data_IF_036796134082
#
_entry.id   IF_036796134082
#
_cell.length_a   1.000
_cell.length_b   1.000
_cell.length_c   1.000
_cell.angle_alpha   90.00
_cell.angle_beta   90.00
_cell.angle_gamma   90.00
#
_symmetry.space_group_name_H-M   'P 1'
#
loop_
_entity.id
_entity.type
_entity.pdbx_description
1 polymer ?
#
# COMPACT_ATOMS: atom_id res chain seq x y z
N UNK A 1 -7.88 46.23 -16.03
CA UNK A 1 -7.50 45.44 -16.84
C UNK A 1 -8.71 44.32 -16.50
N UNK A 2 -9.03 43.61 -17.61
CA UNK A 2 -9.65 42.29 -17.00
C UNK A 2 -9.36 41.13 -17.71
N UNK A 3 -8.71 40.29 -17.07
CA UNK A 3 -8.28 38.98 -17.94
C UNK A 3 -9.30 37.73 -17.41
N UNK A 4 -9.72 37.02 -18.92
CA UNK A 4 -10.43 35.95 -18.52
C UNK A 4 -9.82 34.54 -18.40
N UNK A 5 -10.86 33.47 -17.88
CA UNK A 5 -10.55 31.94 -18.22
C UNK A 5 -11.53 32.12 -18.60
N UNK A 6 -11.69 30.61 -19.55
CA UNK A 6 -12.46 29.71 -19.93
C UNK A 6 -12.35 28.54 -20.07
N UNK A 7 -13.33 28.10 -19.60
CA UNK A 7 -13.86 26.55 -19.76
C UNK A 7 -14.46 26.05 -19.89
N UNK A 8 -14.94 24.89 -20.18
CA UNK A 8 -15.91 24.10 -20.88
C UNK A 8 -17.51 24.40 -21.35
N UNK A 9 -17.87 24.94 -20.03
CA UNK A 9 -19.32 25.60 -19.83
C UNK A 9 -19.27 26.76 -19.15
N UNK A 10 -17.81 27.58 -18.96
CA UNK A 10 -17.76 28.55 -17.81
C UNK A 10 -16.90 29.57 -18.24
N UNK A 11 -17.36 31.02 -17.46
CA UNK A 11 -16.28 32.13 -17.83
C UNK A 11 -15.75 32.63 -16.35
N UNK A 12 -14.16 32.71 -16.16
CA UNK A 12 -14.10 33.42 -14.91
C UNK A 12 -13.29 34.44 -15.59
N UNK A 13 -13.75 36.03 -14.64
CA UNK A 13 -13.67 37.05 -15.67
C UNK A 13 -12.83 37.92 -14.21
N UNK A 14 -11.53 38.00 -14.43
CA UNK A 14 -10.39 38.47 -13.21
C UNK A 14 -10.54 39.71 -13.57
N UNK A 15 -11.00 40.52 -12.31
CA UNK A 15 -10.94 41.98 -12.34
C UNK A 15 -9.34 42.45 -11.15
N UNK A 16 -8.95 43.70 -11.24
CA UNK A 16 -8.08 43.54 -10.87
C UNK A 16 -8.49 43.90 -9.55
N UNK A 17 -7.71 44.06 -8.54
CA UNK A 17 -7.91 44.07 -6.85
C UNK A 17 -9.14 43.07 -6.30
N UNK A 18 -9.34 43.79 -5.10
CA UNK A 18 -10.08 42.60 -3.82
C UNK A 18 -11.17 42.67 -4.53
N UNK A 19 -12.16 41.80 -4.79
CA UNK A 19 -13.56 41.54 -5.47
C UNK A 19 -13.69 39.82 -4.53
N UNK A 20 -14.75 39.62 -3.95
CA UNK A 20 -15.25 38.50 -3.83
C UNK A 20 -16.07 38.17 -4.95
N UNK A 21 -16.15 36.39 -5.10
CA UNK A 21 -16.62 35.33 -6.14
C UNK A 21 -18.00 36.10 -6.37
N UNK A 22 -18.60 36.39 -7.38
CA UNK A 22 -19.75 36.62 -7.74
C UNK A 22 -20.13 35.87 -9.23
N UNK A 23 -21.58 35.15 -8.78
CA UNK A 23 -22.13 34.67 -9.92
C UNK A 23 -22.51 35.39 -11.02
N UNK A 24 -22.77 35.57 -12.31
CA UNK A 24 -22.83 36.53 -13.40
C UNK A 24 -23.64 35.88 -14.46
N UNK A 25 -25.01 35.62 -14.68
CA UNK A 25 -25.61 34.89 -15.24
C UNK A 25 -25.00 33.23 -14.73
N UNK A 26 -25.39 32.06 -15.52
CA UNK A 26 -25.63 30.74 -15.02
C UNK A 26 -23.94 30.45 -15.28
N UNK A 27 -23.61 31.00 -15.85
CA UNK A 27 -22.00 30.34 -16.69
C UNK A 27 -20.95 31.34 -16.21
N UNK A 28 -21.05 32.37 -16.06
CA UNK A 28 -19.55 33.56 -15.52
C UNK A 28 -19.75 33.81 -14.49
N UNK A 29 -18.41 33.51 -13.74
CA UNK A 29 -17.67 34.11 -12.43
C UNK A 29 -16.80 35.30 -12.19
N UNK A 30 -17.48 35.92 -11.63
CA UNK A 30 -16.47 37.36 -11.64
C UNK A 30 -15.56 37.56 -9.70
N UNK A 31 -14.48 37.62 -10.32
CA UNK A 31 -13.45 37.66 -8.85
C UNK A 31 -12.24 38.56 -9.15
N UNK A 32 -11.89 39.08 -7.90
CA UNK A 32 -10.79 39.94 -7.64
C UNK A 32 -9.37 39.01 -7.72
N UNK A 33 -8.54 39.31 -8.63
CA UNK A 33 -7.41 38.67 -8.67
C UNK A 33 -6.73 38.95 -7.33
N UNK A 34 -6.79 39.29 -6.36
CA UNK A 34 -5.84 38.95 -5.10
C UNK A 34 -7.32 38.12 -4.24
N UNK A 35 -7.78 38.00 -5.13
CA UNK A 35 -9.09 36.50 -3.82
C UNK A 35 -8.63 35.44 -4.73
N UNK A 36 -8.73 35.57 -6.39
CA UNK A 36 -8.16 34.33 -6.82
C UNK A 36 -6.69 33.94 -6.85
N UNK A 37 -5.66 34.86 -6.78
CA UNK A 37 -3.94 34.41 -6.19
C UNK A 37 -4.34 33.49 -4.78
N UNK A 38 -4.52 34.47 -3.94
CA UNK A 38 -4.98 33.35 -3.26
C UNK A 38 -5.60 32.16 -2.57
N UNK A 39 -6.54 31.97 -3.47
CA UNK A 39 -7.20 30.65 -3.33
C UNK A 39 -6.11 29.36 -4.03
N UNK A 40 -5.89 29.94 -5.41
CA UNK A 40 -4.44 29.06 -5.77
C UNK A 40 -3.62 29.27 -5.15
N UNK A 41 -3.23 30.02 -4.41
CA UNK A 41 -1.35 29.72 -3.70
C UNK A 41 -1.83 29.25 -2.35
N UNK A 42 -2.91 29.45 -1.81
CA UNK A 42 -2.72 28.96 -0.98
C UNK A 42 -4.92 27.88 -0.28
N UNK A 43 -5.46 28.10 -0.78
CA UNK A 43 -6.79 27.78 -1.09
C UNK A 43 -7.80 28.34 0.00
N UNK A 44 -7.57 29.79 0.11
CA UNK A 44 -8.50 30.57 0.94
C UNK A 44 -10.07 30.14 1.29
N UNK A 45 -10.53 30.12 -0.34
CA UNK A 45 -11.44 29.81 -0.37
C UNK A 45 -12.04 27.84 -0.59
N UNK A 46 -11.34 26.91 0.02
CA UNK A 46 -11.05 25.86 0.03
C UNK A 46 -11.09 25.43 -1.26
N UNK A 47 -10.56 25.65 -2.60
CA UNK A 47 -10.48 25.50 -4.00
C UNK A 47 -11.66 25.89 -4.46
N UNK A 48 -12.04 26.35 -4.07
CA UNK A 48 -14.04 26.95 -4.85
C UNK A 48 -13.99 27.78 -6.01
N UNK A 49 -13.08 28.39 -5.93
CA UNK A 49 -12.92 28.97 -7.30
C UNK A 49 -11.63 28.39 -8.09
N UNK A 50 -10.22 28.27 -7.32
CA UNK A 50 -9.23 27.33 -8.08
C UNK A 50 -9.49 26.49 -8.29
N UNK A 51 -10.27 25.35 -8.24
CA UNK A 51 -10.65 24.32 -8.40
C UNK A 51 -11.50 24.22 -9.76
N UNK A 52 -12.29 25.22 -10.27
CA UNK A 52 -12.31 25.04 -11.70
C UNK A 52 -11.31 25.69 -12.60
N UNK A 53 -9.84 25.45 -12.09
CA UNK A 53 -8.95 25.47 -13.02
C UNK A 53 -8.35 23.80 -12.90
N UNK A 54 -8.49 23.03 -12.64
CA UNK A 54 -8.66 21.51 -12.65
C UNK A 54 -8.73 20.93 -13.95
N UNK A 55 -9.62 21.46 -14.61
CA UNK A 55 -9.50 21.09 -16.08
C UNK A 55 -8.75 21.43 -17.30
N UNK A 56 -8.94 21.22 -18.47
CA UNK A 56 -8.05 22.05 -19.32
C UNK A 56 -9.01 23.68 -19.73
N UNK A 57 -8.45 24.34 -19.62
CA UNK A 57 -8.94 25.70 -19.35
C UNK A 57 -8.31 26.50 -20.85
N UNK A 58 -8.38 27.35 -21.21
CA UNK A 58 -7.85 28.45 -22.08
C UNK A 58 -7.70 30.04 -21.18
N UNK A 59 -6.85 30.96 -21.09
CA UNK A 59 -7.06 31.84 -20.23
C UNK A 59 -5.83 32.64 -20.80
N UNK A 60 -5.75 33.97 -20.85
CA UNK A 60 -5.02 35.20 -20.54
C UNK A 60 -3.63 35.27 -20.48
N UNK A 61 -2.81 35.21 -21.02
CA UNK A 61 -1.08 35.18 -20.98
C UNK A 61 -0.91 35.87 -19.50
N UNK A 62 -1.56 36.95 -19.05
CA UNK A 62 -1.17 37.84 -17.94
C UNK A 62 -1.45 36.67 -16.59
N UNK A 63 -2.10 35.63 -16.87
CA UNK A 63 -2.66 34.35 -15.74
C UNK A 63 -1.70 33.02 -15.40
N UNK A 64 -1.03 33.51 -16.55
CA UNK A 64 -0.31 31.69 -17.13
C UNK A 64 0.75 31.09 -15.72
N UNK A 65 1.41 31.96 -15.34
CA UNK A 65 2.38 31.85 -14.17
C UNK A 65 1.61 31.07 -12.97
N UNK A 66 0.10 31.82 -12.50
CA UNK A 66 -0.66 31.48 -11.70
C UNK A 66 -1.09 30.28 -11.86
N UNK A 67 -1.86 29.75 -13.28
CA UNK A 67 -2.90 28.62 -13.76
C UNK A 67 -1.58 27.58 -13.60
N UNK A 68 -0.18 27.76 -13.67
CA UNK A 68 0.48 26.80 -13.78
C UNK A 68 1.25 26.43 -12.69
N UNK A 69 1.40 27.17 -11.42
CA UNK A 69 1.47 27.28 -10.23
C UNK A 69 -0.07 26.13 -9.35
N UNK A 70 -1.03 26.51 -9.87
CA UNK A 70 -2.24 25.69 -9.23
C UNK A 70 -1.66 24.48 -9.70
N UNK A 71 -1.88 23.98 -10.78
CA UNK A 71 -1.56 23.01 -11.82
C UNK A 71 -0.66 21.53 -10.69
N UNK A 72 1.18 22.44 -10.31
CA UNK A 72 1.69 21.95 -10.28
C UNK A 72 1.98 21.89 -8.07
N UNK A 73 0.73 22.83 -7.88
CA UNK A 73 0.28 22.20 -6.38
C UNK A 73 -0.77 21.10 -5.95
N UNK A 74 -1.56 20.95 -7.41
CA UNK A 74 -2.87 20.22 -7.22
C UNK A 74 -1.78 18.64 -7.04
N UNK A 75 -0.89 18.52 -8.58
CA UNK A 75 0.30 17.86 -8.60
C UNK A 75 0.62 16.78 -7.39
N UNK A 76 1.52 17.83 -6.61
CA UNK A 76 2.20 17.99 -5.96
C UNK A 76 0.91 17.10 -4.15
N UNK A 77 -0.10 17.96 -4.33
CA UNK A 77 -0.60 17.51 -2.81
C UNK A 77 -1.75 16.14 -2.94
N UNK A 78 -1.95 16.05 -4.38
CA UNK A 78 -2.28 14.51 -5.09
C UNK A 78 -1.42 12.99 -4.69
N UNK A 79 -0.32 13.77 -5.45
CA UNK A 79 0.97 12.98 -5.07
C UNK A 79 1.02 12.34 -3.59
N UNK A 80 1.13 13.01 -2.78
CA UNK A 80 1.15 13.20 -1.48
C UNK A 80 -0.17 12.20 -1.04
N UNK A 81 -0.75 12.57 -1.20
CA UNK A 81 -2.28 11.99 -0.36
C UNK A 81 -2.19 10.50 -1.24
N UNK A 82 -2.66 10.23 -2.41
CA UNK A 82 -1.45 8.78 -2.98
C UNK A 82 -0.54 7.99 -1.69
N UNK A 83 0.59 8.63 -1.89
CA UNK A 83 1.38 8.21 -1.21
C UNK A 83 1.19 7.98 0.31
N UNK A 84 0.76 8.74 1.46
CA UNK A 84 0.49 8.90 2.41
C UNK A 84 -0.71 7.01 2.77
N UNK A 85 -1.94 7.40 1.23
CA UNK A 85 -2.80 6.37 1.32
C UNK A 85 -2.26 4.71 1.43
N UNK A 86 -1.44 4.83 0.79
CA UNK A 86 -1.33 3.47 0.19
C UNK A 86 0.14 3.10 0.55
N UNK A 87 0.96 4.55 1.17
CA UNK A 87 2.26 3.65 1.80
C UNK A 87 2.87 3.14 1.11
N UNK A 88 4.08 2.26 1.20
CA UNK A 88 4.60 1.69 0.12
C UNK A 88 4.42 0.67 -0.84
N UNK A 89 2.99 0.26 -0.41
CA UNK A 89 2.05 -0.11 -1.66
C UNK A 89 2.49 0.58 -3.14
N UNK A 90 2.07 1.94 -2.94
CA UNK A 90 2.30 2.78 -4.52
C UNK A 90 3.70 2.11 -5.40
N UNK A 91 4.07 1.43 -4.23
CA UNK A 91 5.75 1.32 -5.56
C UNK A 91 4.89 0.09 -6.79
N UNK A 92 3.84 -0.57 -6.18
CA UNK A 92 3.38 -1.80 -6.89
C UNK A 92 1.91 -1.52 -7.47
N UNK A 93 1.72 -0.30 -7.63
CA UNK A 93 0.31 0.08 -7.72
C UNK A 93 0.88 1.07 -9.22
N UNK A 94 0.04 0.45 -10.17
CA UNK A 94 -0.11 1.43 -11.46
C UNK A 94 -0.65 2.81 -11.33
N UNK A 95 -0.59 4.00 -11.34
CA UNK A 95 -1.04 5.13 -10.52
C UNK A 95 -0.94 6.17 -12.52
N UNK A 96 -2.39 5.90 -12.84
CA UNK A 96 -2.38 6.82 -14.00
C UNK A 96 -2.49 8.32 -13.95
N UNK A 97 -2.14 8.79 -14.45
CA UNK A 97 -1.96 10.67 -14.99
C UNK A 97 -2.86 11.57 -14.20
N UNK A 98 -4.08 10.89 -15.31
CA UNK A 98 -5.32 11.38 -14.93
C UNK A 98 -6.34 11.22 -13.75
N UNK A 99 -5.53 10.50 -12.45
CA UNK A 99 -5.85 10.42 -11.11
C UNK A 99 -5.47 11.46 -10.63
N UNK A 100 -4.40 12.63 -11.23
CA UNK A 100 -4.42 13.75 -10.52
C UNK A 100 -5.75 14.78 -10.51
N UNK A 101 -5.81 14.99 -11.40
CA UNK A 101 -7.04 15.95 -11.73
C UNK A 101 -8.61 15.35 -11.02
N UNK A 102 -8.36 14.06 -11.16
CA UNK A 102 -10.02 13.35 -11.09
C UNK A 102 -10.15 13.05 -9.43
N UNK A 103 -8.99 12.80 -8.53
CA UNK A 103 -9.34 13.19 -7.32
C UNK A 103 -8.88 14.28 -6.35
N UNK A 104 -8.18 15.52 -7.33
CA UNK A 104 -8.94 16.89 -6.81
C UNK A 104 -10.55 16.99 -7.08
N UNK A 105 -11.08 16.74 -8.29
CA UNK A 105 -12.19 17.46 -8.34
C UNK A 105 -13.01 16.56 -7.98
N UNK A 106 -12.71 15.50 -7.45
CA UNK A 106 -13.87 14.87 -6.54
C UNK A 106 -13.91 15.12 -5.05
N UNK A 107 -13.05 16.19 -4.31
CA UNK A 107 -12.80 16.52 -3.36
C UNK A 107 -14.18 18.13 -3.29
N UNK A 108 -14.22 18.21 -4.39
CA UNK A 108 -15.32 19.22 -4.37
C UNK A 108 -16.38 19.47 -5.80
N UNK A 109 -16.70 18.00 -5.54
CA UNK A 109 -17.93 17.70 -6.88
C UNK A 109 -18.98 18.20 -6.46
N UNK A 110 -19.57 18.15 -5.27
CA UNK A 110 -20.49 18.62 -4.80
C UNK A 110 -20.92 20.31 -5.50
N UNK A 111 -19.59 21.02 -5.28
CA UNK A 111 -19.69 22.19 -5.59
C UNK A 111 -20.46 22.59 -7.19
N UNK A 112 -19.36 21.90 -8.14
CA UNK A 112 -19.42 21.93 -9.69
C UNK A 112 -19.47 20.32 -10.47
N UNK A 113 -20.53 19.52 -9.82
CA UNK A 113 -21.03 18.26 -10.30
C UNK A 113 -21.07 18.64 -11.62
N UNK A 114 -21.99 19.16 -12.65
CA UNK A 114 -22.14 19.56 -13.70
C UNK A 114 -20.92 19.55 -14.84
N UNK A 115 -20.24 20.77 -14.06
CA UNK A 115 -19.15 21.18 -15.26
C UNK A 115 -17.95 19.93 -14.79
N UNK A 116 -17.54 19.22 -14.07
CA UNK A 116 -16.90 18.39 -13.95
C UNK A 116 -17.08 17.23 -14.91
N UNK A 117 -18.34 17.01 -14.87
CA UNK A 117 -18.96 15.57 -14.86
C UNK A 117 -19.02 15.83 -16.67
N UNK A 118 -19.09 17.08 -17.08
CA UNK A 118 -19.17 17.77 -18.46
C UNK A 118 -17.77 17.56 -19.03
N UNK A 119 -16.54 18.12 -18.36
CA UNK A 119 -15.26 17.87 -18.31
C UNK A 119 -14.90 15.90 -18.88
N UNK A 120 -15.33 15.90 -18.18
CA UNK A 120 -14.82 14.19 -18.24
C UNK A 120 -15.46 13.33 -19.43
N UNK A 121 -16.55 14.17 -19.66
CA UNK A 121 -17.00 14.02 -20.87
C UNK A 121 -16.89 14.05 -22.05
N UNK A 122 -16.59 15.59 -22.51
CA UNK A 122 -15.94 16.05 -23.39
C UNK A 122 -14.44 16.41 -23.91
N UNK A 123 -13.78 15.78 -22.87
CA UNK A 123 -11.89 15.98 -23.03
C UNK A 123 -11.83 14.27 -22.58
N UNK A 124 -12.35 13.64 -22.02
CA UNK A 124 -11.91 12.13 -21.83
C UNK A 124 -10.78 12.06 -20.45
N UNK A 125 -10.41 11.05 -20.51
CA UNK A 125 -9.37 10.52 -19.51
C UNK A 125 -8.14 11.07 -19.80
N UNK A 126 -7.70 10.98 -21.81
CA UNK A 126 -6.61 10.81 -22.48
C UNK A 126 -6.36 12.51 -22.03
N UNK A 127 -7.52 13.28 -22.46
CA UNK A 127 -6.76 15.26 -22.09
C UNK A 127 -6.84 15.57 -21.09
N UNK A 128 -7.72 14.79 -19.78
CA UNK A 128 -6.58 15.08 -18.54
C UNK A 128 -5.47 14.67 -17.95
N UNK A 129 -4.99 13.73 -18.67
CA UNK A 129 -3.57 12.67 -18.83
C UNK A 129 -2.74 13.74 -19.41
N UNK A 130 -3.29 14.26 -20.67
CA UNK A 130 -2.43 14.94 -21.29
C UNK A 130 -1.90 16.76 -20.68
N UNK A 131 -3.23 17.50 -20.04
CA UNK A 131 -3.19 18.28 -19.12
C UNK A 131 -2.30 18.33 -18.44
N UNK A 132 -1.92 17.02 -17.37
CA UNK A 132 -1.23 17.13 -16.02
C UNK A 132 0.01 16.46 -16.61
N UNK A 133 0.42 15.49 -17.92
CA UNK A 133 1.67 15.13 -18.10
C UNK A 133 2.66 15.96 -17.65
N UNK A 134 3.02 17.37 -18.01
CA UNK A 134 4.25 18.27 -17.54
C UNK A 134 4.47 18.02 -16.16
N UNK A 135 3.52 18.20 -15.61
CA UNK A 135 3.58 18.46 -14.20
C UNK A 135 3.97 17.01 -13.21
N UNK A 136 4.13 16.22 -13.81
CA UNK A 136 4.31 14.66 -12.89
C UNK A 136 6.24 14.77 -12.45
N UNK A 137 7.04 15.84 -13.49
CA UNK A 137 8.20 15.72 -12.95
C UNK A 137 8.12 16.52 -11.96
N UNK A 138 6.92 17.06 -10.65
CA UNK A 138 7.43 17.51 -9.95
C UNK A 138 6.90 16.49 -8.23
N UNK A 139 6.77 15.15 -9.33
CA UNK A 139 6.48 14.30 -7.78
C UNK A 139 6.93 12.64 -8.63
N UNK A 140 7.74 12.51 -9.08
CA UNK A 140 8.38 11.60 -10.04
C UNK A 140 8.33 11.43 -11.56
N UNK A 141 8.19 10.61 -12.09
CA UNK A 141 8.67 10.41 -13.96
C UNK A 141 7.31 9.30 -14.35
N UNK A 142 7.06 9.28 -15.37
CA UNK A 142 6.57 8.70 -16.27
C UNK A 142 6.97 7.37 -16.21
N UNK A 143 5.96 6.21 -16.45
CA UNK A 143 6.40 4.83 -16.85
C UNK A 143 6.24 4.77 -18.07
N UNK A 144 6.95 3.79 -19.05
CA UNK A 144 6.44 3.70 -20.45
C UNK A 144 4.92 3.22 -20.40
N UNK A 145 4.13 2.87 -19.67
CA UNK A 145 2.82 2.22 -19.73
C UNK A 145 2.04 3.89 -19.35
N UNK A 146 2.41 5.03 -19.29
CA UNK A 146 1.97 6.29 -18.74
C UNK A 146 1.15 5.96 -17.39
N UNK A 147 2.00 5.47 -16.70
CA UNK A 147 1.84 5.59 -15.36
C UNK A 147 2.76 6.30 -14.82
N UNK A 148 2.50 7.10 -13.23
CA UNK A 148 3.38 7.77 -12.84
C UNK A 148 4.18 6.68 -11.42
N UNK A 149 5.12 6.58 -11.71
CA UNK A 149 6.49 6.24 -10.53
C UNK A 149 6.52 7.58 -9.34
N UNK A 150 6.06 7.09 -8.31
CA UNK A 150 6.53 7.99 -7.39
C UNK A 150 7.74 8.17 -6.61
N UNK A 151 8.11 9.36 -6.38
CA UNK A 151 9.56 9.03 -5.86
C UNK A 151 9.54 10.21 -4.53
N UNK A 152 9.42 9.15 -3.45
CA UNK A 152 9.91 10.33 -2.16
C UNK A 152 10.35 11.45 -2.03
N UNK A 153 11.80 11.19 -2.31
CA UNK A 153 12.51 12.15 -2.72
C UNK A 153 12.31 13.62 -2.83
N UNK A 154 11.63 13.38 -4.43
CA UNK A 154 11.17 14.59 -5.06
C UNK A 154 9.70 14.83 -4.65
N UNK A 155 9.11 14.24 -4.21
CA UNK A 155 7.66 14.68 -3.23
C UNK A 155 8.06 15.38 -2.28
N UNK A 156 9.06 15.15 -1.45
CA UNK A 156 9.04 15.52 -0.29
C UNK A 156 9.95 17.39 -0.67
N UNK A 157 11.20 17.29 -1.61
CA UNK A 157 11.39 18.35 -2.25
C UNK A 157 10.56 19.20 -2.16
N UNK A 158 9.41 18.91 -3.26
CA UNK A 158 8.64 19.72 -4.11
C UNK A 158 7.21 20.13 -2.72
N UNK A 159 6.59 19.21 -1.87
CA UNK A 159 6.38 19.95 -0.84
C UNK A 159 7.05 20.85 -0.13
N UNK A 160 7.84 20.75 0.31
CA UNK A 160 8.89 21.87 1.09
C UNK A 160 8.77 23.26 0.57
N UNK A 161 9.34 23.38 -0.75
CA UNK A 161 9.31 24.69 -1.67
C UNK A 161 8.02 24.91 -1.58
N UNK A 162 6.94 23.95 -1.84
CA UNK A 162 5.30 25.05 -1.51
C UNK A 162 5.15 25.17 -0.35
N UNK A 163 5.46 24.62 0.70
CA UNK A 163 5.16 24.79 2.08
C UNK A 163 6.14 26.26 2.83
N UNK A 164 7.69 25.99 2.31
CA UNK A 164 8.35 27.34 2.44
C UNK A 164 7.78 28.47 1.32
N UNK A 165 6.96 28.47 0.95
CA UNK A 165 6.52 29.73 0.10
C UNK A 165 4.63 29.86 0.73
N UNK A 166 4.26 29.25 1.57
CA UNK A 166 2.55 29.38 2.13
C UNK A 166 3.18 29.34 3.63
N UNK A 167 2.85 30.91 4.28
CA UNK A 167 3.55 30.85 5.50
C UNK A 167 2.21 30.21 6.20
N UNK A 168 2.62 29.44 7.47
CA UNK A 168 1.80 28.53 8.12
C UNK A 168 0.20 29.23 8.40
N UNK A 169 -0.36 29.83 7.91
CA UNK A 169 -1.89 30.18 8.03
C UNK A 169 -2.86 29.54 7.31
N UNK A 170 -3.65 28.48 7.77
CA UNK A 170 -4.56 28.23 7.05
C UNK A 170 -5.92 28.79 7.83
N UNK A 171 -6.48 29.61 7.44
CA UNK A 171 -7.66 30.81 7.93
C UNK A 171 -8.59 29.87 7.03
N UNK A 172 -9.79 28.98 8.07
CA UNK A 172 -10.86 28.32 7.89
C UNK A 172 -11.67 28.79 6.77
N UNK A 173 -12.01 28.03 5.82
CA UNK A 173 -13.36 27.74 4.66
C UNK A 173 -14.45 27.77 5.79
N UNK A 174 -14.68 28.46 6.35
CA UNK A 174 -16.38 28.84 6.70
C UNK A 174 -16.98 29.98 6.19
N UNK A 175 -16.30 30.72 5.18
CA UNK A 175 -17.00 31.97 4.55
C UNK A 175 -17.68 32.00 3.29
N UNK A 176 -17.68 30.79 2.35
CA UNK A 176 -18.35 30.75 1.22
C UNK A 176 -19.45 29.58 0.84
N UNK A 177 -19.91 29.04 2.44
CA UNK A 177 -21.31 28.47 1.84
C UNK A 177 -22.75 29.27 2.12
N UNK A 178 -22.40 30.52 2.39
CA UNK A 178 -23.65 31.21 2.59
C UNK A 178 -24.19 31.93 0.93
N UNK A 179 -23.74 31.40 -0.48
CA UNK A 179 -23.93 31.62 -1.62
C UNK A 179 -24.63 30.61 -2.30
N UNK A 180 -25.59 29.64 -1.72
CA UNK A 180 -25.89 28.43 -2.13
C UNK A 180 -27.89 29.24 -2.01
N UNK A 181 -27.81 29.32 -2.94
CA UNK A 181 -29.17 29.80 -3.79
C UNK A 181 -29.11 29.71 -5.25
N UNK A 182 -28.04 29.96 -5.93
CA UNK A 182 -28.65 30.10 -7.43
C UNK A 182 -27.16 29.36 -8.44
N UNK A 183 -26.77 28.61 -7.61
CA UNK A 183 -26.51 28.00 -9.04
C UNK A 183 -26.93 26.58 -8.60
N UNK A 184 -27.45 26.10 -9.96
CA UNK A 184 -28.73 25.51 -10.18
C UNK A 184 -30.44 25.31 -9.17
N UNK A 185 -30.37 25.86 -10.37
CA UNK A 185 -31.73 25.53 -10.81
C UNK A 185 -31.36 25.21 -12.32
N UNK A 186 -31.37 24.45 -12.80
CA UNK A 186 -32.54 23.32 -13.54
C UNK A 186 -32.08 21.73 -13.80
N UNK A 187 -31.02 21.48 -13.68
CA UNK A 187 -30.50 19.89 -13.02
C UNK A 187 -29.84 19.50 -11.80
N UNK A 188 -30.03 18.84 -11.15
CA UNK A 188 -29.34 18.09 -10.02
C UNK A 188 -28.76 17.20 -11.07
N UNK A 189 -27.35 17.32 -11.42
CA UNK A 189 -26.34 16.58 -11.83
C UNK A 189 -25.69 16.06 -10.24
N UNK A 190 -25.58 14.52 -10.62
CA UNK A 190 -25.24 13.67 -9.62
C UNK A 190 -23.71 13.32 -9.95
N UNK A 191 -22.69 13.81 -9.27
CA UNK A 191 -21.22 13.61 -10.01
C UNK A 191 -20.93 11.77 -10.26
N UNK A 192 -20.50 11.92 -11.33
CA UNK A 192 -20.01 10.24 -11.93
C UNK A 192 -19.66 9.52 -11.02
N UNK A 193 -19.20 8.81 -11.36
CA UNK A 193 -18.12 7.05 -10.86
C UNK A 193 -17.24 7.40 -10.05
N UNK A 194 -16.24 8.16 -11.09
CA UNK A 194 -14.84 8.51 -10.92
C UNK A 194 -14.56 9.75 -10.14
N UNK A 195 -16.09 10.74 -10.24
CA UNK A 195 -15.77 11.85 -8.89
C UNK A 195 -15.91 11.07 -7.51
N UNK A 196 -17.06 9.73 -7.12
CA UNK A 196 -17.37 9.30 -6.06
C UNK A 196 -16.23 8.96 -5.74
N UNK A 197 -15.67 7.97 -6.56
CA UNK A 197 -14.37 7.27 -6.08
C UNK A 197 -13.35 7.12 -7.13
N UNK A 198 -12.62 8.01 -6.92
CA UNK A 198 -11.38 8.16 -7.91
C UNK A 198 -10.21 7.30 -7.89
N UNK A 199 -10.00 6.42 -6.82
CA UNK A 199 -9.06 5.51 -6.78
C UNK A 199 -9.16 4.58 -7.25
N UNK A 200 -11.22 3.82 -8.23
CA UNK A 200 -11.17 3.14 -8.84
C UNK A 200 -10.22 3.15 -10.31
N UNK A 201 -9.61 3.94 -10.54
CA UNK A 201 -8.70 3.91 -11.65
C UNK A 201 -7.32 3.20 -11.24
N UNK A 202 -7.02 3.37 -9.92
CA UNK A 202 -5.70 2.30 -9.59
C UNK A 202 -5.68 0.82 -9.81
N UNK A 203 -5.11 0.37 -10.05
CA UNK A 203 -4.63 -0.99 -10.58
C UNK A 203 -2.94 -1.39 -10.19
N UNK A 204 -3.26 -3.00 -9.80
CA UNK A 204 -2.39 -3.59 -9.97
C UNK A 204 -2.29 -4.72 -10.43
N UNK A 205 -0.70 -5.26 -10.19
CA UNK A 205 -0.61 -6.41 -10.81
C UNK A 205 -1.06 -7.59 -10.96
N UNK A 206 -1.25 -8.33 -9.61
CA UNK A 206 -2.11 -9.22 -9.10
C UNK A 206 -3.20 -8.65 -8.55
N UNK A 207 -4.59 -9.36 -8.27
CA UNK A 207 -5.84 -9.57 -7.73
C UNK A 207 -6.47 -7.79 -8.22
N UNK A 208 -7.18 -7.61 -7.28
CA UNK A 208 -7.80 -6.16 -7.37
C UNK A 208 -8.40 -5.05 -5.99
N UNK A 209 -7.54 -4.22 -6.14
CA UNK A 209 -7.40 -2.94 -5.63
C UNK A 209 -9.04 -2.33 -4.63
N UNK A 210 -9.40 -2.44 -4.05
CA UNK A 210 -10.64 -2.14 -3.12
C UNK A 210 -10.19 -1.01 -2.32
N UNK A 211 -10.83 0.43 -2.63
CA UNK A 211 -10.16 1.36 -1.48
C UNK A 211 -11.50 1.79 -0.45
N UNK A 212 -12.35 0.83 -0.16
CA UNK A 212 -12.88 1.16 1.03
C UNK A 212 -13.25 -0.70 1.24
N UNK A 213 -12.83 -0.84 2.52
CA UNK A 213 -12.76 -2.06 2.86
C UNK A 213 -13.90 -3.16 3.95
N UNK A 214 -15.42 -1.49 3.78
CA UNK A 214 -16.66 -2.28 4.02
C UNK A 214 -17.03 -2.88 2.83
N UNK A 215 -16.86 -2.52 1.35
CA UNK A 215 -17.24 -2.97 0.47
C UNK A 215 -16.78 -4.57 0.26
N UNK A 216 -15.63 -5.49 1.02
CA UNK A 216 -15.55 -6.70 1.22
C UNK A 216 -16.49 -7.47 1.30
N UNK A 217 -17.92 -7.30 1.93
CA UNK A 217 -18.78 -8.14 1.97
C UNK A 217 -19.48 -8.54 0.55
N UNK A 218 -19.51 -7.37 -0.15
CA UNK A 218 -20.11 -7.16 -1.25
C UNK A 218 -19.15 -7.88 -2.72
N UNK A 219 -17.52 -8.20 -2.48
CA UNK A 219 -16.79 -9.18 -3.15
C UNK A 219 -16.67 -10.49 -2.62
N UNK A 220 -16.85 -10.68 -1.30
CA UNK A 220 -17.39 -11.92 -0.83
C UNK A 220 -18.58 -12.80 -1.30
N UNK A 221 -19.74 -12.21 -1.12
CA UNK A 221 -20.96 -12.54 -1.86
C UNK A 221 -20.35 -12.91 -3.58
N UNK A 222 -19.54 -12.18 -4.24
CA UNK A 222 -19.75 -12.17 -5.72
C UNK A 222 -19.03 -13.72 -6.04
N UNK A 223 -17.50 -14.18 -4.64
CA UNK A 223 -16.74 -14.52 -5.04
C UNK A 223 -17.48 -15.88 -4.88
N UNK A 224 -18.01 -16.02 -3.78
CA UNK A 224 -17.81 -17.08 -2.47
C UNK A 224 -19.47 -17.77 -2.89
N UNK A 225 -20.75 -16.74 -3.39
CA UNK A 225 -22.09 -17.14 -3.28
C UNK A 225 -22.63 -16.74 -2.29
N UNK A 226 -24.02 -16.62 -2.18
CA UNK A 226 -24.89 -16.36 -1.21
C UNK A 226 -24.74 -16.80 0.16
N UNK A 227 -24.60 -18.14 0.13
CA UNK A 227 -24.31 -18.75 1.22
C UNK A 227 -23.00 -19.37 1.73
N UNK A 228 -21.87 -18.62 2.02
CA UNK A 228 -20.46 -18.71 2.47
C UNK A 228 -20.80 -18.76 4.25
N UNK A 229 -19.64 -19.42 4.40
CA UNK A 229 -19.53 -19.57 6.25
C UNK A 229 -18.04 -18.95 6.11
N UNK A 230 -17.38 -18.27 7.14
CA UNK A 230 -16.21 -17.61 7.77
C UNK A 230 -15.80 -18.28 9.14
N UNK A 231 -15.00 -19.09 9.33
CA UNK A 231 -14.21 -19.45 10.36
C UNK A 231 -12.76 -18.71 10.78
N UNK A 232 -12.82 -18.45 11.92
CA UNK A 232 -11.29 -18.12 12.47
C UNK A 232 -10.63 -19.18 13.10
N UNK A 233 -9.58 -19.67 13.41
CA UNK A 233 -8.89 -21.03 13.64
C UNK A 233 -9.03 -20.49 15.06
N UNK A 234 -8.19 -18.91 16.01
CA UNK A 234 -8.28 -18.41 16.90
C UNK A 234 -8.67 -17.07 17.41
N UNK A 235 -8.91 -16.68 17.62
CA UNK A 235 -8.59 -15.31 18.65
C UNK A 235 -7.85 -14.18 18.28
N UNK A 236 -6.52 -14.32 18.38
CA UNK A 236 -5.52 -13.92 18.14
C UNK A 236 -5.25 -14.58 16.31
N UNK A 237 -5.73 -15.08 15.72
CA UNK A 237 -5.30 -15.43 14.35
C UNK A 237 -6.01 -14.05 13.47
N UNK A 238 -4.70 -13.64 12.86
CA UNK A 238 -4.80 -12.69 11.80
C UNK A 238 -5.85 -12.91 10.30
N UNK A 239 -5.79 -14.42 10.39
CA UNK A 239 -6.73 -15.20 9.39
C UNK A 239 -8.01 -15.64 9.49
N UNK A 240 -8.51 -15.63 8.73
CA UNK A 240 -9.89 -15.96 8.45
C UNK A 240 -10.27 -17.09 7.29
N UNK A 241 -10.39 -18.59 7.91
CA UNK A 241 -10.51 -19.48 6.38
C UNK A 241 -12.21 -18.97 6.30
N UNK A 242 -12.50 -18.88 4.79
CA UNK A 242 -13.72 -18.92 4.29
C UNK A 242 -14.29 -19.68 3.19
N UNK A 243 -15.57 -20.45 3.57
CA UNK A 243 -16.09 -21.58 2.10
C UNK A 243 -17.16 -21.50 1.93
N UNK A 244 -17.29 -21.34 0.59
CA UNK A 244 -18.52 -21.25 -0.27
C UNK A 244 -18.66 -22.11 -1.33
N UNK A 245 -18.38 -21.05 -2.83
CA UNK A 245 -18.63 -22.14 -4.11
C UNK A 245 -16.60 -22.47 -4.12
N UNK A 246 -16.01 -21.44 -3.20
CA UNK A 246 -14.32 -21.96 -3.20
C UNK A 246 -14.07 -21.55 -2.06
N UNK A 247 -13.06 -22.03 -1.55
CA UNK A 247 -12.59 -21.80 -0.23
C UNK A 247 -11.20 -20.61 -0.30
N UNK A 248 -11.29 -19.30 0.50
CA UNK A 248 -10.27 -18.69 0.49
C UNK A 248 -10.08 -17.77 2.02
N UNK A 249 -8.67 -17.09 2.31
CA UNK A 249 -8.26 -16.58 3.15
C UNK A 249 -8.47 -15.62 3.11
N UNK A 250 -8.98 -15.06 4.28
CA UNK A 250 -8.89 -13.25 4.65
C UNK A 250 -7.87 -13.19 5.57
N UNK A 251 -6.79 -12.17 5.34
CA UNK A 251 -6.10 -12.15 6.35
C UNK A 251 -6.08 -10.46 7.27
N UNK A 252 -6.28 -10.58 8.33
CA UNK A 252 -6.34 -9.00 8.52
C UNK A 252 -5.53 -8.26 8.75
N UNK A 253 -5.04 -7.12 8.81
CA UNK A 253 -3.25 -6.86 9.26
C UNK A 253 -3.23 -6.30 10.68
N UNK A 254 -4.06 -5.84 11.32
CA UNK A 254 -4.66 -5.27 12.18
C UNK A 254 -4.15 -5.72 13.27
N UNK A 255 -4.41 -7.25 13.30
CA UNK A 255 -4.23 -8.48 14.37
C UNK A 255 -2.38 -8.42 14.45
N UNK A 256 -1.97 -9.09 15.45
CA UNK A 256 -0.31 -8.43 15.48
C UNK A 256 0.25 -7.40 15.62
N UNK A 257 -0.93 -6.67 15.80
CA UNK A 257 0.52 -4.84 16.00
C UNK A 257 1.55 -5.16 17.19
N UNK A 258 0.66 -5.31 18.25
CA UNK A 258 1.70 -5.84 19.75
C UNK A 258 2.72 -6.35 19.25
N UNK A 259 2.46 -8.03 18.95
CA UNK A 259 3.00 -9.18 18.51
C UNK A 259 4.49 -8.59 17.76
N UNK A 260 4.15 -7.60 16.59
CA UNK A 260 5.56 -6.93 15.63
C UNK A 260 6.34 -5.81 16.67
N UNK A 261 5.70 -5.36 17.13
CA UNK A 261 6.04 -3.98 18.17
C UNK A 261 7.29 -4.78 19.05
N UNK A 262 6.49 -5.79 19.49
CA UNK A 262 7.96 -6.71 20.89
C UNK A 262 8.88 -7.14 19.89
N UNK A 263 8.43 -7.99 19.06
CA UNK A 263 9.08 -8.70 18.58
C UNK A 263 10.32 -7.54 17.80
N UNK A 264 10.28 -6.52 17.14
CA UNK A 264 11.20 -5.82 16.40
C UNK A 264 11.83 -4.49 17.54
N UNK A 265 11.03 -4.08 18.74
CA UNK A 265 11.61 -4.24 19.68
C UNK A 265 12.81 -4.59 20.38
N UNK A 266 12.58 -6.00 20.60
CA UNK A 266 13.96 -7.21 21.18
C UNK A 266 14.71 -7.33 19.39
N UNK A 267 14.50 -7.38 18.20
CA UNK A 267 15.41 -7.84 17.29
C UNK A 267 16.00 -6.83 16.60
N UNK A 268 15.42 -5.28 16.96
CA UNK A 268 15.87 -3.90 15.88
C UNK A 268 17.44 -4.38 15.45
N UNK A 269 18.24 -4.77 15.99
CA UNK A 269 19.60 -4.58 15.67
C UNK A 269 19.78 -5.60 14.59
N UNK A 270 18.92 -6.54 14.34
CA UNK A 270 18.87 -8.20 13.51
C UNK A 270 18.35 -7.65 12.70
N UNK A 271 17.31 -7.71 13.21
CA UNK A 271 15.59 -7.76 11.73
C UNK A 271 14.82 -6.75 11.92
N UNK A 272 15.02 -6.16 10.94
CA UNK A 272 14.15 -4.21 10.89
C UNK A 272 12.49 -5.07 10.38
N UNK A 273 11.68 -5.56 11.59
CA UNK A 273 10.40 -6.00 10.92
C UNK A 273 9.51 -4.85 10.82
N UNK A 274 8.27 -5.75 9.88
CA UNK A 274 7.26 -4.09 9.68
C UNK A 274 6.35 -4.92 10.21
N UNK A 275 6.34 -3.43 11.18
CA UNK A 275 5.26 -2.99 12.50
C UNK A 275 3.93 -2.93 11.94
N UNK A 276 3.78 -1.44 11.04
CA UNK A 276 2.28 -1.05 10.72
C UNK A 276 1.69 -2.34 9.65
N UNK A 277 0.56 -2.36 10.02
CA UNK A 277 -1.05 -3.02 9.28
C UNK A 277 -0.35 -2.69 7.60
N UNK A 278 0.12 -1.37 7.11
CA UNK A 278 0.18 -1.46 5.94
C UNK A 278 1.48 -1.52 5.09
N UNK A 279 2.29 -1.74 5.92
CA UNK A 279 3.76 -2.06 5.76
C UNK A 279 3.75 -3.34 5.36
N UNK A 280 3.37 -3.89 6.82
CA UNK A 280 3.20 -5.61 6.15
C UNK A 280 2.18 -6.32 5.10
N UNK A 281 1.11 -5.32 4.97
CA UNK A 281 0.26 -5.75 3.65
C UNK A 281 1.03 -5.49 2.62
N UNK A 282 1.79 -4.36 2.24
CA UNK A 282 2.58 -3.93 1.11
C UNK A 282 3.75 -4.95 0.96
N UNK A 283 4.29 -5.55 2.20
CA UNK A 283 5.42 -6.55 1.73
C UNK A 283 4.85 -8.11 1.83
N UNK A 284 4.04 -8.32 2.23
CA UNK A 284 3.36 -9.76 1.87
C UNK A 284 2.84 -9.42 0.47
N UNK A 285 1.83 -8.95 0.07
CA UNK A 285 1.30 -8.59 -1.43
C UNK A 285 2.56 -8.58 -2.33
N UNK A 286 4.01 -7.69 -2.10
CA UNK A 286 5.41 -8.26 -3.46
C UNK A 286 6.02 -9.54 -2.92
N UNK A 287 5.67 -10.09 -1.90
CA UNK A 287 6.71 -11.08 -1.42
C UNK A 287 6.05 -12.79 -1.73
N UNK A 288 4.73 -12.41 -1.84
CA UNK A 288 3.81 -13.55 -2.63
C UNK A 288 4.55 -13.46 -3.76
N UNK A 289 4.41 -12.27 -4.73
CA UNK A 289 4.01 -12.71 -6.18
C UNK A 289 6.18 -12.81 -6.51
N UNK A 290 7.18 -12.13 -5.71
CA UNK A 290 8.76 -12.31 -5.96
C UNK A 290 8.79 -13.28 -5.61
N UNK A 291 8.19 -13.99 -4.61
CA UNK A 291 8.85 -15.63 -4.07
C UNK A 291 8.04 -17.22 -5.04
N UNK A 292 7.38 -16.48 -5.78
CA UNK A 292 6.59 -17.44 -6.68
C UNK A 292 7.55 -18.10 -7.48
N UNK A 293 8.70 -17.66 -7.96
CA UNK A 293 9.61 -18.23 -8.43
C UNK A 293 10.21 -19.26 -8.16
N UNK A 294 10.32 -18.98 -6.57
CA UNK A 294 11.34 -19.77 -5.97
C UNK A 294 10.81 -20.98 -5.19
N UNK A 295 9.15 -20.77 -4.49
CA UNK A 295 8.67 -21.36 -3.93
C UNK A 295 6.73 -21.11 -3.92
N UNK A 296 6.14 -22.31 -3.91
CA UNK A 296 4.62 -22.48 -3.87
C UNK A 296 4.18 -21.03 -2.91
N UNK A 297 3.31 -20.30 -3.76
CA UNK A 297 2.58 -19.11 -2.88
C UNK A 297 1.34 -18.85 -2.91
N UNK A 298 0.10 -18.20 -2.44
CA UNK A 298 -1.08 -18.01 -2.27
C UNK A 298 -0.87 -17.23 -3.62
N UNK A 299 -1.97 -17.18 -4.69
CA UNK A 299 -2.51 -16.36 -5.41
C UNK A 299 -3.60 -15.30 -4.59
N UNK A 300 -3.53 -13.51 -4.79
CA UNK A 300 -3.86 -12.89 -4.46
C UNK A 300 -5.16 -12.50 -5.44
N UNK A 301 -6.23 -12.32 -4.65
CA UNK A 301 -7.35 -12.12 -5.16
C UNK A 301 -7.71 -10.79 -5.20
N UNK A 302 -7.90 -10.17 -3.73
CA UNK A 302 -8.19 -8.85 -3.44
C UNK A 302 -7.53 -8.89 -2.52
N UNK A 303 -6.42 -6.86 -2.73
CA UNK A 303 -6.24 -6.32 -1.47
C UNK A 303 -7.03 -4.84 -1.00
N UNK A 304 -7.24 -4.49 0.12
CA UNK A 304 -7.98 -3.36 0.35
C UNK A 304 -7.23 -2.53 1.62
N UNK A 305 -6.08 -2.04 0.93
CA UNK A 305 -5.08 -1.04 1.99
C UNK A 305 -5.54 0.18 3.20
N UNK A 306 -7.08 -0.30 3.42
CA UNK A 306 -6.87 0.85 4.38
C UNK A 306 -6.27 1.05 5.95
N UNK A 307 -6.03 2.25 6.08
CA UNK A 307 -5.04 2.19 7.38
C UNK A 307 -5.24 1.60 8.75
N UNK A 308 -6.61 1.16 8.96
CA UNK A 308 -6.69 0.68 9.76
C UNK A 308 -7.34 -0.40 9.67
N UNK A 309 -8.06 -1.04 8.69
CA UNK A 309 -8.60 -2.26 8.64
C UNK A 309 -7.83 -2.89 7.10
N UNK A 310 -6.58 -2.80 6.60
CA UNK A 310 -5.80 -3.30 5.57
C UNK A 310 -6.45 -4.99 5.89
N UNK A 311 -6.53 -5.24 4.65
CA UNK A 311 -7.28 -6.74 4.17
C UNK A 311 -6.60 -7.23 3.15
N UNK A 312 -5.81 -8.72 2.64
CA UNK A 312 -5.71 -9.11 1.47
C UNK A 312 -6.59 -10.00 1.82
N UNK A 313 -7.25 -10.66 0.15
CA UNK A 313 -8.06 -11.94 0.17
C UNK A 313 -7.08 -12.49 -0.85
N UNK A 314 -6.82 -14.09 -0.59
CA UNK A 314 -5.84 -14.82 -0.89
C UNK A 314 -6.50 -16.33 -1.60
N UNK A 315 -6.29 -17.31 -2.19
CA UNK A 315 -6.21 -18.47 -2.43
C UNK A 315 -6.23 -18.97 -1.21
N UNK A 316 -7.16 -20.25 -1.02
CA UNK A 316 -6.46 -21.45 0.01
C UNK A 316 -5.59 -22.57 -0.63
N UNK A 317 -4.36 -22.58 0.55
CA UNK A 317 -3.57 -23.68 -0.47
C UNK A 317 -4.23 -25.00 0.20
N UNK A 318 -4.08 -26.31 -0.22
CA UNK A 318 -4.80 -27.55 0.29
C UNK A 318 -3.54 -28.09 0.59
N UNK A 319 -3.38 -28.73 1.93
CA UNK A 319 -2.53 -29.97 2.31
C UNK A 319 -2.05 -29.51 3.91
N UNK A 320 -0.94 -30.25 4.19
CA UNK A 320 -0.63 -30.23 5.90
C UNK A 320 0.15 -29.39 6.16
N UNK A 321 0.06 -28.66 7.32
CA UNK A 321 0.68 -27.97 8.29
C UNK A 321 1.75 -28.46 8.91
N UNK A 322 2.93 -28.18 8.61
CA UNK A 322 4.44 -29.15 8.32
C UNK A 322 4.30 -28.76 10.34
N UNK A 323 3.86 -27.91 11.06
CA UNK A 323 3.93 -27.68 12.59
C UNK A 323 3.07 -28.77 12.86
N UNK A 324 1.86 -29.71 12.35
CA UNK A 324 1.31 -30.49 12.71
C UNK A 324 1.55 -31.73 12.48
N UNK A 325 2.61 -31.63 11.49
CA UNK A 325 3.04 -33.16 11.14
C UNK A 325 3.86 -34.01 11.88
N UNK A 326 3.27 -35.33 12.02
CA UNK A 326 4.64 -36.00 12.54
C UNK A 326 5.46 -36.93 11.73
N UNK A 327 5.60 -36.47 10.48
CA UNK A 327 5.88 -37.24 9.50
C UNK A 327 7.44 -36.50 9.43
N UNK A 328 8.66 -36.93 9.51
CA UNK A 328 10.18 -36.61 9.40
C UNK A 328 10.36 -35.91 8.45
N UNK A 329 9.87 -36.34 7.48
CA UNK A 329 9.97 -35.87 5.49
C UNK A 329 9.21 -34.86 5.10
N UNK A 330 8.18 -34.40 6.37
CA UNK A 330 7.42 -32.95 5.85
C UNK A 330 8.59 -31.73 6.61
N UNK A 331 8.96 -32.36 7.66
CA UNK A 331 10.07 -31.37 8.27
C UNK A 331 11.56 -31.57 7.87
N UNK A 332 11.84 -32.22 7.08
CA UNK A 332 12.60 -32.27 6.06
C UNK A 332 13.09 -31.45 5.31
N UNK A 333 11.64 -31.43 3.50
CA UNK A 333 11.32 -30.89 2.88
C UNK A 333 11.19 -29.44 3.63
N UNK A 334 10.81 -28.88 4.70
CA UNK A 334 10.74 -28.00 5.24
C UNK A 334 12.38 -26.87 5.48
N UNK A 335 13.33 -27.99 5.89
CA UNK A 335 14.39 -27.96 5.99
C UNK A 335 15.37 -27.05 4.57
N UNK A 336 14.56 -27.97 3.36
CA UNK A 336 15.80 -27.79 1.95
C UNK A 336 14.77 -26.76 1.70
N UNK A 337 13.41 -26.08 1.77
CA UNK A 337 12.84 -24.83 1.56
C UNK A 337 13.37 -24.19 1.73
N UNK A 338 13.63 -24.03 3.13
CA UNK A 338 14.25 -22.88 3.91
C UNK A 338 15.93 -22.36 3.24
N UNK A 339 16.42 -23.37 3.10
CA UNK A 339 17.57 -23.37 2.39
C UNK A 339 17.66 -23.33 1.51
N UNK A 340 16.88 -23.19 0.31
CA UNK A 340 16.37 -22.74 -1.36
C UNK A 340 15.97 -21.69 -1.19
N UNK A 341 15.58 -20.80 -0.07
CA UNK A 341 15.05 -19.47 -0.08
C UNK A 341 16.03 -18.55 0.37
N UNK A 342 17.02 -19.41 1.23
CA UNK A 342 18.69 -18.70 1.70
C UNK A 342 19.23 -18.77 0.01
N UNK A 343 19.23 -19.64 -0.39
CA UNK A 343 19.86 -19.53 -1.69
C UNK A 343 19.78 -18.40 -2.50
N UNK A 344 18.67 -18.23 -2.74
CA UNK A 344 17.83 -17.19 -3.81
C UNK A 344 17.68 -15.99 -3.23
N UNK A 345 18.97 -15.58 -2.32
CA UNK A 345 18.83 -14.38 -1.60
C UNK A 345 17.85 -13.86 -0.71
N UNK A 346 17.13 -14.55 -0.19
CA UNK A 346 15.92 -14.29 0.62
C UNK A 346 15.87 -14.89 2.09
N UNK A 347 15.36 -14.32 2.97
CA UNK A 347 15.09 -14.53 4.12
C UNK A 347 13.97 -14.41 4.66
N UNK A 348 12.59 -15.15 5.55
CA UNK A 348 11.60 -14.90 6.16
C UNK A 348 11.28 -14.13 7.17
N UNK A 349 12.18 -13.85 8.24
CA UNK A 349 11.89 -13.39 9.16
C UNK A 349 10.96 -13.92 10.13
N UNK A 350 9.71 -14.44 9.63
CA UNK A 350 8.83 -15.24 10.59
C UNK A 350 8.53 -16.94 10.52
N UNK A 351 9.80 -17.45 9.93
CA UNK A 351 10.10 -19.12 9.24
C UNK A 351 9.05 -20.27 10.90
N UNK A 352 8.55 -19.95 11.29
CA UNK A 352 7.05 -20.16 12.08
C UNK A 352 6.33 -21.77 11.63
N UNK A 353 7.11 -23.19 11.65
CA UNK A 353 6.51 -24.39 10.96
C UNK A 353 5.30 -23.94 10.57
N UNK A 354 4.17 -23.72 11.35
CA UNK A 354 3.09 -23.17 11.09
C UNK A 354 2.99 -22.45 9.80
N UNK A 355 3.65 -21.73 9.22
CA UNK A 355 3.63 -20.83 7.79
C UNK A 355 3.92 -21.74 6.99
N UNK A 356 3.91 -23.23 6.95
CA UNK A 356 4.74 -23.92 5.85
C UNK A 356 3.72 -24.82 5.82
N UNK A 357 3.05 -24.90 4.54
CA UNK A 357 1.85 -26.29 4.24
C UNK A 357 2.55 -27.11 3.66
N UNK A 358 3.09 -28.65 3.31
CA UNK A 358 2.91 -29.99 2.24
C UNK A 358 1.68 -30.06 1.67
N UNK A 359 2.02 -29.69 0.48
CA UNK A 359 1.17 -29.88 -0.48
C UNK A 359 0.64 -31.37 -0.77
N UNK A 360 -0.33 -31.80 -1.49
CA UNK A 360 -0.19 -33.62 -1.97
C UNK A 360 0.42 -33.83 -2.92
N UNK A 361 1.69 -32.84 -3.29
CA UNK A 361 2.56 -33.18 -4.17
C UNK A 361 3.80 -32.99 -3.38
N UNK A 362 4.09 -33.09 -2.34
CA UNK A 362 5.08 -32.90 -1.48
C UNK A 362 6.18 -31.98 -1.58
N UNK A 363 5.77 -30.48 -1.98
CA UNK A 363 5.99 -29.53 -2.37
C UNK A 363 5.85 -28.24 -1.13
N UNK A 364 6.41 -27.76 -0.77
CA UNK A 364 6.47 -26.67 0.60
C UNK A 364 5.42 -25.35 -0.18
N UNK A 365 4.33 -25.31 0.21
CA UNK A 365 3.59 -23.69 -0.09
C UNK A 365 4.30 -22.90 1.36
N UNK A 366 4.43 -21.50 1.41
CA UNK A 366 5.00 -20.46 2.12
C UNK A 366 3.23 -19.55 2.08
N UNK A 367 2.09 -19.86 3.35
CA UNK A 367 1.17 -18.91 3.36
C UNK A 367 1.47 -17.59 4.47
N UNK A 368 2.57 -16.91 4.84
CA UNK A 368 2.80 -15.82 5.28
C UNK A 368 4.37 -15.01 5.12
N UNK A 369 4.22 -14.47 4.45
CA UNK A 369 5.67 -13.33 3.88
C UNK A 369 5.51 -12.28 3.96
N UNK A 370 4.81 -11.24 5.24
CA UNK A 370 4.56 -10.42 5.63
C UNK A 370 6.13 -9.49 6.08
N UNK A 371 6.83 -10.71 6.94
CA UNK A 371 8.52 -10.16 7.08
C UNK A 371 9.53 -10.28 6.08
N UNK A 372 9.33 -11.19 5.43
CA UNK A 372 10.71 -11.23 3.98
C UNK A 372 10.95 -10.35 3.65
N UNK A 373 12.27 -10.54 3.97
CA UNK A 373 13.73 -9.65 3.27
C UNK A 373 14.84 -9.63 2.31
N UNK A 374 15.95 -9.37 2.47
CA UNK A 374 16.95 -9.38 1.97
C UNK A 374 18.03 -10.35 2.90
N UNK A 375 18.36 -11.53 2.17
CA UNK A 375 19.31 -12.30 2.58
C UNK A 375 20.74 -11.39 3.47
N UNK A 376 21.35 -11.81 4.25
CA UNK A 376 22.87 -11.57 4.75
C UNK A 376 22.39 -12.86 5.99
N UNK A 377 23.72 -13.36 6.28
CA UNK A 377 24.32 -14.14 7.37
C UNK A 377 23.58 -14.26 8.56
N UNK A 378 23.84 -13.20 9.14
CA UNK A 378 22.72 -12.57 10.13
C UNK A 378 21.58 -12.78 10.38
N UNK A 379 20.89 -12.85 9.17
CA UNK A 379 19.43 -12.75 9.20
C UNK A 379 18.98 -14.32 8.59
N UNK A 380 19.44 -14.77 8.57
CA UNK A 380 19.48 -16.32 7.80
C UNK A 380 19.40 -17.08 9.05
N UNK A 381 20.65 -16.78 10.49
CA UNK A 381 20.78 -17.03 11.45
C UNK A 381 20.01 -17.13 12.07
N UNK A 382 18.97 -15.49 12.41
CA UNK A 382 17.60 -14.95 12.69
C UNK A 382 16.87 -16.17 13.01
N UNK A 383 16.44 -16.51 11.14
CA UNK A 383 15.11 -17.36 10.50
C UNK A 383 15.34 -18.72 11.74
N UNK A 384 16.87 -19.40 11.39
CA UNK A 384 16.83 -20.77 12.20
C UNK A 384 17.00 -20.81 13.36
N UNK A 385 16.82 -19.54 14.17
CA UNK A 385 16.85 -19.30 15.76
C UNK A 385 15.47 -19.37 15.96
N UNK A 386 15.03 -18.54 15.28
CA UNK A 386 12.78 -18.37 15.06
C UNK A 386 12.06 -19.24 14.86
N UNK A 387 12.78 -20.10 14.08
CA UNK A 387 12.12 -21.69 13.54
C UNK A 387 12.24 -22.85 14.58
N UNK A 388 13.20 -22.54 15.24
CA UNK A 388 13.55 -23.36 16.33
C UNK A 388 12.65 -23.25 17.03
N UNK A 389 12.57 -21.80 17.96
CA UNK A 389 12.12 -21.04 18.98
C UNK A 389 10.69 -21.74 18.98
N UNK A 390 9.75 -21.22 17.48
CA UNK A 390 7.64 -21.78 17.07
C UNK A 390 8.34 -22.81 17.77
N UNK A 391 8.88 -24.23 17.13
CA UNK A 391 8.76 -25.40 16.83
C UNK A 391 8.42 -26.12 18.15
N UNK A 392 9.74 -25.48 18.68
CA UNK A 392 9.38 -25.74 20.68
C UNK A 392 8.81 -25.72 21.43
N UNK A 393 8.22 -24.04 21.36
CA UNK A 393 6.84 -23.44 21.95
C UNK A 393 5.57 -24.18 21.71
N UNK A 394 5.65 -24.41 20.51
CA UNK A 394 4.64 -25.16 20.52
C UNK A 394 4.93 -26.79 20.21
N UNK A 395 6.10 -27.36 21.37
CA UNK A 395 6.11 -28.46 21.65
C UNK A 395 6.88 -29.82 20.35
N UNK A 396 6.78 -29.31 19.65
CA UNK A 396 7.13 -30.07 18.25
C UNK A 396 8.33 -31.05 19.06
N UNK A 397 8.50 -32.27 18.12
CA UNK A 397 9.16 -33.64 18.88
C UNK A 397 10.51 -32.83 18.44
N UNK A 398 11.53 -32.99 19.36
CA UNK A 398 12.58 -32.79 18.91
C UNK A 398 13.62 -33.38 17.69
N UNK A 399 13.25 -34.85 17.75
CA UNK A 399 13.80 -35.58 16.61
C UNK A 399 13.49 -34.64 14.85
N UNK A 400 11.83 -34.27 14.87
CA UNK A 400 11.32 -33.68 13.85
C UNK A 400 12.08 -32.32 13.21
N UNK A 401 12.08 -32.09 14.84
CA UNK A 401 13.07 -30.36 14.30
C UNK A 401 14.25 -30.27 13.94
N UNK A 402 15.28 -31.53 14.44
CA UNK A 402 16.99 -31.55 14.09
C UNK A 402 16.61 -32.13 12.65
N UNK A 403 15.75 -33.16 12.41
CA UNK A 403 15.54 -33.95 10.95
C UNK A 403 15.38 -32.77 9.69
N UNK A 404 14.91 -31.09 10.21
CA UNK A 404 14.51 -29.95 9.66
C UNK A 404 16.07 -29.56 9.21
N UNK A 405 16.94 -29.40 10.87
CA UNK A 405 17.78 -28.48 10.23
C UNK A 405 19.02 -28.93 9.87
N UNK A 406 18.93 -30.50 9.98
CA UNK A 406 19.97 -31.29 9.25
C UNK A 406 19.69 -31.09 7.78
N UNK A 407 18.64 -31.22 7.00
CA UNK A 407 17.96 -31.00 5.54
C UNK A 407 18.46 -29.50 5.44
N UNK A 408 18.40 -28.60 5.89
CA UNK A 408 18.25 -27.34 5.75
C UNK A 408 20.12 -26.92 5.43
N UNK A 409 21.03 -27.40 6.77
CA UNK A 409 22.40 -27.32 6.27
C UNK A 409 23.15 -28.12 5.19
N UNK A 410 22.47 -29.04 5.15
CA UNK A 410 22.79 -30.55 4.04
C UNK A 410 22.71 -29.41 2.35
N UNK A 411 21.52 -28.65 2.53
CA UNK A 411 21.03 -28.09 1.47
C UNK A 411 21.56 -26.58 0.99
N UNK A 412 22.77 -26.24 1.46
CA UNK A 412 23.52 -25.29 1.52
C UNK A 412 25.10 -25.60 1.46
N UNK A 413 25.79 -24.61 0.88
CA UNK A 413 27.12 -24.42 0.54
C UNK A 413 27.90 -24.64 2.32
N UNK A 414 28.91 -24.90 2.47
CA UNK A 414 29.89 -25.12 3.86
C UNK A 414 30.18 -24.23 4.12
N UNK A 415 30.57 -22.71 3.33
CA UNK A 415 30.91 -21.70 3.86
C UNK A 415 29.55 -20.83 3.88
N UNK A 416 28.47 -20.77 3.50
CA UNK A 416 27.39 -20.21 3.65
C UNK A 416 26.72 -20.93 5.22
N UNK A 417 27.17 -22.38 5.35
CA UNK A 417 26.53 -22.70 6.55
C UNK A 417 27.13 -22.18 7.73
N UNK A 418 28.87 -22.65 7.24
CA UNK A 418 29.45 -21.85 8.78
C UNK A 418 29.17 -20.45 9.01
N UNK A 419 29.64 -19.76 7.90
CA UNK A 419 29.21 -18.10 8.32
C UNK A 419 27.53 -17.76 8.75
N UNK A 420 26.70 -19.03 8.74
CA UNK A 420 25.40 -18.65 9.86
C UNK A 420 25.18 -18.98 11.06
N UNK A 421 26.20 -20.47 11.18
CA UNK A 421 26.35 -20.96 12.31
C UNK A 421 27.47 -20.14 13.55
N UNK A 422 28.37 -19.51 12.93
CA UNK A 422 28.99 -18.08 13.69
C UNK A 422 27.92 -17.25 14.14
N UNK A 423 27.22 -16.91 13.62
CA UNK A 423 26.14 -15.81 14.09
C UNK A 423 25.37 -16.60 14.88
N UNK A 424 24.83 -17.44 15.01
CA UNK A 424 24.14 -18.00 16.26
C UNK A 424 25.14 -18.35 17.21
N UNK A 425 26.19 -18.79 17.02
CA UNK A 425 27.06 -18.84 18.16
C UNK A 425 27.46 -17.70 18.86
N UNK A 426 27.83 -16.39 18.15
CA UNK A 426 28.13 -15.26 18.34
C UNK A 426 27.04 -14.83 19.26
N UNK A 427 28.04 -13.59 19.86
CA UNK A 427 27.07 -13.11 21.21
C UNK A 427 25.83 -11.79 20.78
N UNK A 428 26.00 -11.84 19.19
CA UNK A 428 24.77 -11.10 19.01
C UNK A 428 23.42 -11.67 18.54
N UNK A 429 23.28 -13.02 18.66
CA UNK A 429 22.35 -13.86 18.85
C UNK A 429 21.65 -13.59 20.37
N UNK A 430 23.02 -13.90 21.31
CA UNK A 430 22.94 -14.71 22.73
C UNK A 430 22.26 -13.65 22.99
N UNK A 431 22.44 -12.30 22.77
CA UNK A 431 22.27 -10.78 23.64
C UNK A 431 20.91 -10.96 23.36
N UNK A 432 20.19 -11.26 22.19
CA UNK A 432 18.92 -11.22 22.01
C UNK A 432 17.82 -12.29 22.63
N UNK A 433 18.28 -13.48 22.36
CA UNK A 433 17.61 -14.93 22.84
C UNK A 433 18.09 -15.02 24.41
N UNK A 434 18.33 -13.80 25.46
CA UNK A 434 18.68 -14.00 26.79
C UNK A 434 17.19 -13.94 27.07
N UNK A 435 16.12 -13.62 27.01
CA UNK A 435 14.90 -13.89 27.66
C UNK A 435 14.58 -15.35 27.29
N UNK A 436 15.08 -16.18 26.89
CA UNK A 436 15.03 -17.45 25.71
C UNK A 436 16.21 -18.35 26.22
N UNK A 437 16.84 -18.80 27.13
CA UNK A 437 18.47 -19.22 27.28
C UNK A 437 18.16 -20.60 27.32
N UNK A 438 17.49 -21.09 27.72
CA UNK A 438 17.07 -22.73 27.43
C UNK A 438 17.03 -22.92 26.26
N UNK A 439 16.05 -22.01 25.17
CA UNK A 439 15.86 -22.51 23.86
C UNK A 439 17.13 -21.99 23.15
N UNK A 440 17.88 -21.25 23.55
CA UNK A 440 19.42 -21.21 22.67
C UNK A 440 20.26 -22.02 22.76
N UNK A 441 20.54 -22.22 24.18
CA UNK A 441 21.41 -23.73 24.68
C UNK A 441 20.95 -24.66 24.04
N UNK A 442 19.70 -25.30 23.89
CA UNK A 442 18.93 -26.35 23.24
C UNK A 442 19.10 -26.58 21.49
N UNK A 443 19.45 -25.31 20.94
CA UNK A 443 19.75 -25.06 19.44
C UNK A 443 20.58 -24.93 19.24
N UNK A 444 21.77 -25.12 20.74
CA UNK A 444 23.47 -24.72 19.92
C UNK A 444 23.75 -26.23 19.87
N UNK A 445 23.15 -27.18 20.91
CA UNK A 445 23.48 -28.48 21.21
C UNK A 445 22.86 -29.49 20.12
N UNK A 446 21.22 -28.49 19.31
CA UNK A 446 20.76 -29.48 18.31
C UNK A 446 21.83 -29.23 16.92
N UNK A 447 22.77 -28.24 16.77
CA UNK A 447 23.27 -27.78 15.95
C UNK A 447 25.00 -28.16 16.11
N UNK A 448 24.69 -28.95 16.89
CA UNK A 448 26.45 -29.36 17.37
C UNK A 448 26.34 -30.66 16.44
N UNK A 449 25.71 -31.53 16.63
CA UNK A 449 25.69 -32.71 15.72
C UNK A 449 25.87 -32.67 14.25
N UNK A 450 25.79 -31.57 13.66
CA UNK A 450 25.57 -30.97 12.21
C UNK A 450 26.70 -30.76 11.47
N UNK A 451 27.60 -31.95 11.81
CA UNK A 451 28.68 -31.49 11.14
C UNK A 451 28.98 -31.84 9.35
N UNK A 452 29.22 -30.79 8.10
CA UNK A 452 28.91 -31.10 6.83
C UNK A 452 30.28 -31.08 6.54
#
# INVERSE_FOLDING_TARGET
MSSTIKGIDYEIKVVEGFKLPSFSNQNEIIVGRSILESDIKTGTLGDSIAGLLIPPIEYDNDLRELIEFYKVRVTIEQGFEIRQRFGKLTNEIDIPIEIIPISRMSLIKDLYPCIFNRAIEKVGLDGLRDEYKKYIENIGNIKENNSINLSNKVLLMSANKLLGTIGKNVILGFLAINSNKNINNEEKCVPNQLLMDPYTLLTIPEGNLITNCSNVNNYLLKLLGSEYKCKRPSILSSSQLCYGNKTIVIKNYIYGLFKWFMAGAVSASIYPFKQTPLDRLSNEYKALRDMRKIIITPKIIVICPDKYESRMIREFIDGEVVLKSKDPYAWSILGESLAKIHNNNRVLGDPNPGNFVITENNEIALIDLEQVSNYSHKKAAWDIAVFFAYARTFQANSKLVKEALYAYAKSRSKEAWNSVLDYIKGPHLTALMTPLPNLLAELRLSLKDIDI
#
